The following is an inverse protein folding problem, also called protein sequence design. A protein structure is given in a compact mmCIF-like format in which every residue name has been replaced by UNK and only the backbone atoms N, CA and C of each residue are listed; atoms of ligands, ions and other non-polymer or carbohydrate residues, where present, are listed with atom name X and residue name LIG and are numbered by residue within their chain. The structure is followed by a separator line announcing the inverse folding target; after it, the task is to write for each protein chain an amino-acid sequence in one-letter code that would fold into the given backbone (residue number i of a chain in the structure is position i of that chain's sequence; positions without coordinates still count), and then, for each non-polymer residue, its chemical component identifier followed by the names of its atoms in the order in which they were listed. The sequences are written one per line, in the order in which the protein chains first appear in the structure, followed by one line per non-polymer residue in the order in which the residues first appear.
data_IF_359015607320
#
_entry.id   IF_359015607320
#
_cell.length_a   1.000
_cell.length_b   1.000
_cell.length_c   1.000
_cell.angle_alpha   90.00
_cell.angle_beta   90.00
_cell.angle_gamma   90.00
#
_symmetry.space_group_name_H-M   'P 1'
#
loop_
_entity.id
_entity.type
_entity.pdbx_description
1 polymer ?
#
# COMPACT_ATOMS: atom_id res chain seq x y z
N UNK A 1 12.84 23.28 14.84
CA UNK A 1 12.44 21.75 14.30
C UNK A 1 11.91 21.91 13.36
N UNK A 2 12.19 21.35 12.74
CA UNK A 2 11.73 21.63 10.82
C UNK A 2 10.06 20.94 10.99
N UNK A 3 9.38 21.44 10.54
CA UNK A 3 8.37 21.91 9.95
C UNK A 3 7.65 20.85 8.48
N UNK A 4 6.80 19.85 8.62
CA UNK A 4 6.35 19.40 7.12
C UNK A 4 5.43 20.47 6.89
N UNK A 5 5.84 20.75 5.62
CA UNK A 5 4.18 21.87 5.13
C UNK A 5 3.48 21.07 3.41
N UNK A 6 2.81 20.69 3.23
CA UNK A 6 1.86 20.60 1.89
C UNK A 6 1.40 22.04 0.96
N UNK A 7 1.91 21.53 0.05
CA UNK A 7 1.89 22.85 -0.89
C UNK A 7 0.38 22.83 -1.03
N UNK A 8 -0.21 23.85 -0.93
CA UNK A 8 -2.09 24.26 -1.24
C UNK A 8 -2.25 23.78 -2.59
N UNK A 9 -1.50 24.11 -3.37
CA UNK A 9 -1.57 24.25 -5.16
C UNK A 9 -1.28 22.93 -5.98
N UNK A 10 -0.11 22.23 -5.63
CA UNK A 10 0.12 21.02 -6.34
C UNK A 10 0.30 19.52 -5.08
N UNK A 11 0.10 20.23 -3.65
CA UNK A 11 0.00 18.47 -2.88
C UNK A 11 1.45 18.33 -2.34
N UNK A 12 2.41 18.45 -2.99
CA UNK A 12 3.68 18.36 -2.79
C UNK A 12 4.20 18.67 -1.77
N UNK A 13 5.16 17.97 -0.97
CA UNK A 13 5.56 18.00 0.74
C UNK A 13 6.79 18.59 0.23
N UNK A 14 6.67 19.50 1.34
CA UNK A 14 8.21 20.50 1.41
C UNK A 14 8.44 20.43 2.74
N UNK A 15 9.63 20.65 3.84
CA UNK A 15 10.69 20.61 4.72
C UNK A 15 10.57 22.12 5.15
N UNK A 16 10.14 23.11 5.99
CA UNK A 16 10.51 24.09 6.13
C UNK A 16 11.19 24.36 7.49
N UNK A 17 12.96 24.29 7.58
CA UNK A 17 13.35 24.72 8.94
C UNK A 17 13.36 26.02 9.73
N UNK A 18 12.71 27.00 9.13
CA UNK A 18 12.22 28.48 9.97
C UNK A 18 10.70 28.54 9.94
N UNK A 19 10.04 28.78 10.82
CA UNK A 19 8.70 28.92 10.87
C UNK A 19 8.81 30.39 10.69
N UNK A 20 7.56 30.48 9.96
CA UNK A 20 7.49 32.36 9.62
C UNK A 20 7.68 32.73 8.23
N UNK A 21 8.56 32.02 7.91
CA UNK A 21 9.31 32.09 6.42
C UNK A 21 8.70 31.96 5.56
N UNK A 22 9.01 32.59 4.30
CA UNK A 22 8.03 32.59 2.82
C UNK A 22 9.04 31.86 2.18
N UNK A 23 8.77 30.49 1.52
CA UNK A 23 9.28 29.46 0.81
C UNK A 23 8.68 29.24 -0.03
N UNK A 24 9.10 29.21 -1.59
CA UNK A 24 9.01 28.67 -2.45
C UNK A 24 8.57 27.42 -2.65
N UNK A 25 7.89 26.92 -2.97
CA UNK A 25 7.22 25.13 -4.00
C UNK A 25 8.72 24.73 -4.84
N UNK A 26 8.98 23.72 -4.34
CA UNK A 26 10.48 23.25 -5.21
C UNK A 26 9.16 22.42 -6.26
N UNK A 27 7.86 21.96 -6.23
CA UNK A 27 7.75 21.35 -7.32
C UNK A 27 6.63 22.32 -8.42
N UNK A 28 6.02 23.33 -8.09
CA UNK A 28 5.03 24.00 -8.41
C UNK A 28 5.74 26.17 -8.87
N UNK A 29 6.79 26.26 -8.41
CA UNK A 29 7.06 27.55 -7.56
C UNK A 29 5.93 28.50 -6.93
N UNK A 30 4.62 28.14 -6.33
CA UNK A 30 3.90 28.70 -5.56
C UNK A 30 4.97 28.97 -3.93
N UNK A 31 4.34 30.14 -3.78
CA UNK A 31 4.92 31.02 -2.53
C UNK A 31 4.23 30.04 -1.43
N UNK A 32 4.85 29.53 -0.03
CA UNK A 32 4.22 28.81 0.78
C UNK A 32 4.67 30.11 2.41
N UNK A 33 3.38 30.35 3.23
CA UNK A 33 3.90 31.31 4.36
C UNK A 33 4.00 29.80 5.46
N UNK A 34 5.19 29.87 6.09
CA UNK A 34 4.73 29.07 7.32
C UNK A 34 4.10 29.31 8.36
N UNK A 35 3.24 28.68 9.01
CA UNK A 35 2.06 29.37 10.07
C UNK A 35 3.83 29.68 11.21
N UNK A 36 3.12 30.62 11.73
CA UNK A 36 3.98 31.42 12.98
C UNK A 36 3.08 30.77 14.27
N UNK A 37 3.96 30.02 14.53
CA UNK A 37 3.79 29.54 16.38
C UNK A 37 4.40 29.94 17.37
N UNK A 38 3.27 30.64 18.09
CA UNK A 38 4.34 31.15 19.22
C UNK A 38 4.77 30.23 20.56
N UNK A 39 6.51 30.16 20.32
CA UNK A 39 7.25 29.31 21.09
C UNK A 39 6.99 29.83 22.50
N UNK A 40 6.45 29.55 23.53
CA UNK A 40 6.01 29.13 24.47
C UNK A 40 7.67 29.21 24.62
N UNK A 41 8.25 30.21 25.50
CA UNK A 41 9.74 30.21 26.08
C UNK A 41 9.20 29.58 27.49
N UNK A 42 9.20 28.13 27.96
CA UNK A 42 9.73 27.91 29.06
C UNK A 42 10.82 28.13 29.71
N UNK A 43 10.96 29.64 30.43
CA UNK A 43 12.48 29.97 30.73
C UNK A 43 12.60 28.27 32.17
N UNK A 44 13.93 27.59 31.55
CA UNK A 44 14.07 27.09 32.83
C UNK A 44 15.33 27.30 33.53
N UNK A 45 14.34 27.75 34.85
CA UNK A 45 15.64 28.53 35.84
C UNK A 45 16.63 27.31 36.76
N UNK A 46 18.04 27.27 37.04
CA UNK A 46 18.38 26.29 37.17
C UNK A 46 18.27 26.23 38.71
N UNK A 47 17.22 25.29 39.59
CA UNK A 47 17.22 25.77 41.06
C UNK A 47 18.78 24.48 41.76
N UNK A 48 18.98 25.82 42.47
CA UNK A 48 20.50 25.30 43.58
C UNK A 48 20.02 23.85 44.26
N UNK A 49 19.92 23.09 44.69
CA UNK A 49 19.62 21.79 45.51
C UNK A 49 20.80 21.74 46.75
N UNK A 50 20.38 22.30 47.91
CA UNK A 50 20.79 22.08 49.24
C UNK A 50 19.94 20.53 49.48
N UNK A 51 21.37 19.98 50.24
CA UNK A 51 21.69 18.83 50.95
C UNK A 51 20.59 18.60 52.08
N UNK A 52 19.60 17.87 52.47
CA UNK A 52 19.26 17.35 53.70
C UNK A 52 19.12 15.56 53.54
N UNK A 53 20.20 14.70 54.86
CA UNK A 53 19.76 13.82 54.78
C UNK A 53 18.17 13.18 55.39
N UNK A 54 17.88 12.08 55.09
CA UNK A 54 17.18 10.84 55.79
C UNK A 54 16.71 9.96 55.40
N UNK A 55 17.67 8.93 56.42
CA UNK A 55 17.62 7.48 56.20
C UNK A 55 16.88 6.79 56.41
N UNK A 56 16.34 5.51 55.51
CA UNK A 56 15.63 4.45 56.11
C UNK A 56 16.04 2.74 55.25
N UNK A 57 16.67 2.24 56.15
CA UNK A 57 17.25 0.94 56.04
C UNK A 57 16.61 -0.10 55.28
N UNK A 58 16.89 -0.86 54.13
CA UNK A 58 16.30 -1.89 53.70
C UNK A 58 17.07 -2.69 53.51
N UNK A 59 17.35 -3.94 54.42
CA UNK A 59 18.72 -5.00 54.38
C UNK A 59 18.25 -5.83 53.24
N UNK A 60 19.46 -6.27 52.35
CA UNK A 60 19.98 -6.84 51.18
C UNK A 60 21.09 -8.10 52.02
N UNK A 61 20.62 -9.45 52.18
CA UNK A 61 21.80 -10.13 52.39
C UNK A 61 22.14 -10.92 51.59
N UNK A 62 23.45 -11.35 51.45
CA UNK A 62 24.14 -12.09 50.14
C UNK A 62 23.97 -13.23 49.95
N UNK A 63 24.32 -13.75 48.57
CA UNK A 63 24.07 -15.16 47.98
C UNK A 63 25.51 -15.29 47.76
N UNK A 64 26.24 -15.62 48.05
CA UNK A 64 27.59 -16.55 48.12
C UNK A 64 27.62 -17.43 47.01
N UNK A 65 28.65 -17.17 46.15
CA UNK A 65 29.04 -18.45 45.65
C UNK A 65 29.78 -19.79 46.14
N UNK A 66 29.39 -20.86 45.11
CA UNK A 66 30.35 -22.22 45.74
C UNK A 66 29.80 -22.75 44.78
N UNK A 67 31.09 -23.23 43.98
CA UNK A 67 31.58 -24.40 42.77
C UNK A 67 31.31 -25.51 43.58
N UNK A 68 31.10 -26.52 43.23
CA UNK A 68 31.79 -28.53 43.29
C UNK A 68 31.32 -29.27 42.26
N UNK A 69 32.19 -29.60 41.07
CA UNK A 69 32.22 -30.59 40.58
C UNK A 69 31.02 -32.13 41.27
N UNK A 70 31.13 -32.94 39.95
CA UNK A 70 31.06 -34.36 40.15
C UNK A 70 29.65 -35.05 39.78
N UNK A 71 29.68 -35.92 38.36
CA UNK A 71 29.82 -37.28 38.24
C UNK A 71 27.81 -37.84 38.53
N UNK A 72 27.15 -38.54 37.75
CA UNK A 72 27.04 -39.89 37.34
C UNK A 72 26.55 -40.33 36.28
N UNK A 73 27.05 -41.69 35.48
CA UNK A 73 26.62 -41.93 34.18
C UNK A 73 24.79 -42.72 34.54
N UNK A 74 24.31 -42.76 33.37
CA UNK A 74 23.49 -44.76 33.17
C UNK A 74 22.00 -44.24 32.95
N UNK A 75 21.87 -45.05 32.25
CA UNK A 75 20.75 -45.82 30.92
C UNK A 75 19.67 -45.08 31.00
N UNK A 76 19.23 -45.13 29.65
CA UNK A 76 18.04 -46.05 29.49
C UNK A 76 16.94 -45.96 29.51
N UNK A 77 15.55 -45.47 28.65
CA UNK A 77 15.03 -46.68 28.43
C UNK A 77 14.13 -45.34 27.07
N UNK A 78 14.10 -46.60 25.79
CA UNK A 78 13.33 -46.48 24.48
C UNK A 78 11.99 -46.98 25.08
N UNK A 79 10.92 -46.33 24.92
CA UNK A 79 9.66 -46.74 24.50
C UNK A 79 9.47 -46.12 23.00
N UNK A 80 9.81 -47.55 22.11
CA UNK A 80 9.03 -47.87 21.13
C UNK A 80 7.40 -47.91 21.51
N UNK A 81 6.27 -47.13 20.70
CA UNK A 81 5.01 -47.22 20.89
C UNK A 81 3.97 -47.50 19.47
N UNK A 82 4.41 -48.88 18.91
CA UNK A 82 4.00 -48.71 17.39
C UNK A 82 2.43 -49.52 17.70
N UNK A 83 1.13 -48.83 17.74
CA UNK A 83 -0.08 -49.51 17.77
C UNK A 83 -1.06 -48.88 16.74
N UNK A 84 -1.22 -49.86 16.01
CA UNK A 84 -2.39 -49.24 14.49
C UNK A 84 -2.08 -49.20 13.69
N UNK A 85 -1.94 -51.08 13.25
CA UNK A 85 -2.83 -51.73 12.26
C UNK A 85 -3.75 -51.18 12.17
N UNK A 86 -4.74 -50.83 10.87
CA UNK A 86 -5.92 -51.27 10.89
C UNK A 86 -6.40 -51.52 9.50
N UNK A 87 -5.98 -51.95 8.98
CA UNK A 87 -6.21 -52.85 7.93
C UNK A 87 -7.73 -52.91 7.70
N UNK A 88 -8.45 -52.27 6.30
CA UNK A 88 -9.40 -52.20 6.02
C UNK A 88 -9.55 -51.96 4.62
N UNK A 89 -9.25 -53.37 3.68
CA UNK A 89 -9.91 -53.41 2.22
C UNK A 89 -11.03 -52.47 1.86
N UNK A 90 -11.15 -52.39 0.53
CA UNK A 90 -11.93 -52.30 -0.31
C UNK A 90 -11.59 -51.92 -2.03
N UNK A 91 -12.36 -53.07 -2.55
CA UNK A 91 -11.89 -53.28 -4.50
C UNK A 91 -12.91 -52.05 -4.63
N UNK A 92 -12.15 -52.15 -5.96
CA UNK A 92 -12.59 -52.29 -7.32
C UNK A 92 -13.79 -51.34 -7.60
N UNK A 93 -13.48 -50.39 -8.64
CA UNK A 93 -14.81 -50.38 -10.04
C UNK A 93 -13.87 -49.66 -10.77
N UNK A 94 -12.89 -50.48 -12.01
CA UNK A 94 -12.96 -49.23 -12.93
C UNK A 94 -14.21 -49.15 -13.98
N UNK A 95 -14.38 -47.63 -14.43
CA UNK A 95 -15.08 -47.84 -15.34
C UNK A 95 -14.32 -46.79 -16.29
N UNK A 96 -13.69 -46.88 -17.71
CA UNK A 96 -13.70 -46.16 -18.73
C UNK A 96 -14.63 -45.72 -19.14
N UNK A 97 -14.86 -44.31 -19.59
CA UNK A 97 -15.43 -44.22 -20.80
C UNK A 97 -14.64 -43.50 -21.93
N UNK A 98 -14.00 -44.25 -23.04
CA UNK A 98 -14.50 -43.79 -24.24
C UNK A 98 -14.07 -42.75 -24.97
N UNK A 99 -13.23 -42.40 -25.85
CA UNK A 99 -13.36 -41.28 -26.43
C UNK A 99 -14.17 -40.85 -27.51
N UNK A 100 -15.15 -39.73 -27.68
CA UNK A 100 -15.52 -39.38 -29.00
C UNK A 100 -14.89 -38.08 -29.42
N UNK A 101 -14.08 -37.80 -30.07
CA UNK A 101 -14.24 -36.58 -31.41
C UNK A 101 -14.89 -37.16 -32.53
N UNK A 102 -15.71 -36.64 -33.30
CA UNK A 102 -14.86 -35.33 -33.80
C UNK A 102 -16.15 -34.19 -34.22
N UNK A 103 -16.00 -32.64 -34.56
CA UNK A 103 -16.80 -32.16 -35.54
C UNK A 103 -15.73 -30.15 -35.37
N UNK A 104 -14.92 -29.95 -36.20
CA UNK A 104 -14.32 -28.54 -36.84
C UNK A 104 -15.98 -28.36 -37.53
N UNK A 105 -16.77 -27.02 -37.22
CA UNK A 105 -16.67 -26.28 -38.85
C UNK A 105 -15.82 -24.97 -38.47
N UNK A 106 -14.82 -24.45 -39.90
CA UNK A 106 -14.29 -23.56 -40.70
C UNK A 106 -15.78 -22.63 -40.34
N UNK A 107 -15.41 -21.35 -40.35
CA UNK A 107 -16.13 -20.24 -41.04
C UNK A 107 -15.19 -19.13 -40.67
N UNK A 108 -15.00 -18.82 -42.05
CA UNK A 108 -14.56 -17.22 -42.20
C UNK A 108 -15.88 -16.56 -41.43
N UNK A 109 -15.25 -15.22 -41.36
CA UNK A 109 -15.99 -13.84 -41.50
C UNK A 109 -15.33 -13.20 -41.41
N UNK A 110 -15.22 -11.72 -42.69
CA UNK A 110 -14.48 -10.80 -43.13
C UNK A 110 -15.02 -9.59 -42.47
N UNK A 111 -14.23 -8.75 -42.23
CA UNK A 111 -14.23 -7.37 -42.51
C UNK A 111 -15.92 -6.49 -41.39
N UNK A 112 -15.59 -5.47 -41.40
CA UNK A 112 -16.32 -3.91 -40.80
C UNK A 112 -15.40 -3.02 -40.01
N UNK A 113 -14.03 -3.03 -41.07
CA UNK A 113 -13.45 -1.62 -40.63
C UNK A 113 -14.76 -0.29 -40.38
N UNK A 114 -15.20 0.34 -39.28
CA UNK A 114 -16.02 1.39 -39.44
C UNK A 114 -15.33 2.81 -38.63
N UNK A 115 -14.67 2.87 -39.50
CA UNK A 115 -13.77 4.32 -39.80
C UNK A 115 -14.88 5.59 -39.36
N UNK A 116 -15.11 6.21 -38.76
CA UNK A 116 -16.07 7.51 -38.40
C UNK A 116 -15.13 8.66 -38.38
N UNK A 117 -14.94 9.80 -39.20
CA UNK A 117 -14.12 10.50 -38.62
C UNK A 117 -14.86 11.87 -38.01
N UNK A 118 -14.47 12.58 -36.84
CA UNK A 118 -15.84 13.65 -36.00
C UNK A 118 -14.43 14.58 -35.88
N UNK A 119 -14.10 15.85 -36.43
CA UNK A 119 -14.43 16.90 -37.39
C UNK A 119 -13.98 17.50 -35.71
N UNK A 120 -12.70 18.17 -35.52
CA UNK A 120 -12.84 19.53 -35.77
C UNK A 120 -13.51 20.70 -35.23
N UNK A 121 -12.45 20.94 -34.23
CA UNK A 121 -12.83 22.30 -33.32
C UNK A 121 -11.90 22.82 -33.01
N UNK A 122 -12.00 24.07 -34.34
CA UNK A 122 -10.79 24.95 -34.11
C UNK A 122 -10.00 25.26 -32.62
N UNK A 123 -8.87 25.48 -32.95
CA UNK A 123 -8.46 26.30 -32.06
C UNK A 123 -8.62 28.38 -32.10
N UNK A 124 -8.88 28.62 -30.99
CA UNK A 124 -9.43 29.78 -30.44
C UNK A 124 -7.98 30.61 -30.02
N UNK A 125 -6.89 30.77 -30.46
CA UNK A 125 -6.06 31.62 -30.58
C UNK A 125 -6.45 33.11 -29.98
N UNK A 126 -6.33 33.06 -28.23
CA UNK A 126 -6.48 34.04 -27.96
C UNK A 126 -5.00 35.35 -27.72
N UNK A 127 -5.23 36.15 -28.92
CA UNK A 127 -4.25 36.95 -29.21
C UNK A 127 -4.23 37.83 -27.92
N UNK A 128 -2.97 37.99 -27.20
CA UNK A 128 -2.96 38.99 -26.30
C UNK A 128 -2.59 40.43 -27.00
N UNK A 129 -3.22 41.45 -27.42
CA UNK A 129 -2.61 42.63 -27.12
C UNK A 129 -2.23 43.60 -26.22
N UNK A 130 -0.90 44.14 -26.13
CA UNK A 130 -0.15 44.61 -25.30
C UNK A 130 -0.67 46.34 -26.39
N UNK A 131 -0.92 47.20 -25.59
CA UNK A 131 -0.50 48.67 -25.96
C UNK A 131 0.69 49.40 -25.58
N UNK A 132 1.46 49.71 -26.29
CA UNK A 132 2.96 50.04 -25.72
C UNK A 132 2.12 52.03 -25.85
N UNK A 133 2.92 52.60 -25.37
CA UNK A 133 3.04 54.14 -24.54
C UNK A 133 2.91 55.11 -25.78
N UNK A 134 2.36 55.52 -26.63
CA UNK A 134 2.64 56.78 -27.88
C UNK A 134 2.06 58.01 -26.90
N UNK A 135 3.43 58.69 -26.73
CA UNK A 135 3.83 60.04 -27.19
C UNK A 135 3.34 61.17 -27.63
N UNK A 136 2.95 62.23 -27.95
CA UNK A 136 2.75 63.11 -28.88
C UNK A 136 1.91 64.33 -28.63
N UNK A 137 2.55 65.67 -28.54
CA UNK A 137 2.63 67.02 -28.67
C UNK A 137 1.01 67.62 -28.93
N UNK A 138 0.50 68.54 -28.15
CA UNK A 138 0.07 70.10 -29.08
C UNK A 138 -0.28 70.47 -30.26
N UNK A 139 -1.49 70.35 -30.29
CA UNK A 139 -1.63 71.98 -31.31
C UNK A 139 -3.26 72.46 -30.41
N UNK A 140 -3.04 74.22 -31.06
CA UNK A 140 -3.93 75.03 -30.01
C UNK A 140 -4.83 75.58 -31.14
N UNK A 141 -5.75 75.88 -30.27
CA UNK A 141 -7.18 76.90 -30.94
C UNK A 141 -8.32 76.46 -31.98
N UNK A 142 -8.92 77.10 -31.83
CA UNK A 142 -10.44 77.63 -31.19
C UNK A 142 -11.76 77.08 -31.92
N UNK A 143 -12.92 76.51 -31.85
CA UNK A 143 -13.53 76.62 -32.22
C UNK A 143 -15.15 76.04 -31.74
N UNK A 144 -15.73 77.02 -30.88
CA UNK A 144 -16.58 77.36 -30.00
C UNK A 144 -18.00 76.91 -30.90
N UNK A 145 -18.22 75.36 -31.23
CA UNK A 145 -19.61 74.80 -31.35
C UNK A 145 -20.52 74.16 -30.54
N UNK A 146 -21.08 74.71 -29.08
CA UNK A 146 -21.95 73.58 -28.21
C UNK A 146 -23.05 72.81 -29.02
N UNK A 147 -22.30 71.45 -28.89
CA UNK A 147 -23.11 70.19 -29.07
C UNK A 147 -24.31 69.67 -27.77
N UNK A 148 -25.49 69.88 -27.71
CA UNK A 148 -26.31 70.11 -27.00
C UNK A 148 -25.72 68.28 -25.52
N UNK A 149 -25.88 68.49 -24.58
CA UNK A 149 -25.27 67.47 -23.71
C UNK A 149 -26.11 66.23 -24.23
N UNK A 150 -25.36 65.03 -24.08
CA UNK A 150 -25.86 63.96 -24.89
C UNK A 150 -26.21 63.59 -22.97
N UNK A 151 -27.38 63.03 -23.27
CA UNK A 151 -28.13 62.23 -21.98
C UNK A 151 -27.17 61.38 -20.98
N UNK A 152 -26.82 61.76 -19.88
CA UNK A 152 -25.70 61.12 -18.94
C UNK A 152 -26.47 59.55 -19.03
N UNK A 153 -25.66 59.19 -19.49
CA UNK A 153 -26.24 56.86 -19.22
C UNK A 153 -25.90 56.99 -17.55
N UNK A 154 -27.90 57.36 -17.46
CA UNK A 154 -27.49 56.54 -15.84
C UNK A 154 -26.82 55.56 -15.34
N UNK A 155 -25.92 55.52 -14.81
CA UNK A 155 -24.98 54.43 -14.31
C UNK A 155 -26.29 53.35 -13.84
N UNK A 156 -26.37 52.34 -13.89
CA UNK A 156 -27.43 51.19 -13.46
C UNK A 156 -26.89 51.05 -11.84
N UNK A 157 -27.33 51.98 -11.10
CA UNK A 157 -26.79 51.41 -9.39
C UNK A 157 -27.44 50.52 -9.31
N UNK A 158 -26.67 49.17 -8.58
CA UNK A 158 -27.44 48.41 -8.27
C UNK A 158 -28.34 48.35 -6.64
N UNK A 159 -29.32 48.00 -6.76
CA UNK A 159 -29.98 48.05 -4.74
C UNK A 159 -28.89 47.89 -4.38
N UNK A 160 -28.68 48.86 -3.09
CA UNK A 160 -28.02 48.33 -2.12
C UNK A 160 -28.78 47.28 -1.21
N UNK A 161 -29.58 46.75 -1.66
CA UNK A 161 -30.17 45.65 -0.76
C UNK A 161 -30.15 44.74 -1.61
N UNK A 162 -30.16 44.56 -2.65
CA UNK A 162 -29.53 43.36 -3.83
C UNK A 162 -27.57 43.23 -3.70
N UNK A 163 -27.39 43.95 -3.13
CA UNK A 163 -25.96 44.15 -3.37
C UNK A 163 -25.58 43.54 -1.85
N UNK A 164 -26.61 43.80 -0.74
CA UNK A 164 -26.36 42.78 0.55
C UNK A 164 -26.50 41.87 0.56
N UNK A 165 -27.62 41.36 -0.25
CA UNK A 165 -28.09 39.74 -0.41
C UNK A 165 -26.61 39.33 -1.00
N UNK A 166 -26.91 39.19 -2.35
CA UNK A 166 -25.49 38.78 -2.74
C UNK A 166 -24.15 39.00 -2.07
N UNK A 167 -23.58 40.21 -1.78
CA UNK A 167 -22.64 39.69 -0.30
C UNK A 167 -22.71 39.14 0.79
N UNK A 168 -23.58 38.86 1.21
CA UNK A 168 -23.97 37.63 2.35
C UNK A 168 -23.67 36.34 1.86
N UNK A 169 -24.67 36.25 0.43
CA UNK A 169 -24.76 34.57 -0.44
C UNK A 169 -23.61 34.30 -0.43
N UNK A 170 -22.61 35.34 -1.26
CA UNK A 170 -21.25 34.72 -1.34
C UNK A 170 -20.23 34.36 -0.37
N UNK A 171 -20.62 35.23 0.84
CA UNK A 171 -19.73 34.85 1.80
C UNK A 171 -20.24 33.26 2.12
N UNK A 172 -21.49 32.87 2.83
CA UNK A 172 -22.04 31.99 2.99
C UNK A 172 -21.64 31.04 2.08
N UNK A 173 -21.17 30.65 0.27
CA UNK A 173 -20.84 29.66 -0.53
C UNK A 173 -19.21 30.08 -0.03
N UNK A 174 -18.50 30.92 0.17
CA UNK A 174 -16.69 30.55 0.38
C UNK A 174 -16.68 30.17 1.67
N UNK A 175 -17.42 30.52 2.53
CA UNK A 175 -17.30 29.45 4.07
C UNK A 175 -17.97 28.04 3.85
N UNK A 176 -18.92 27.72 3.24
CA UNK A 176 -19.06 26.46 2.94
C UNK A 176 -18.00 25.84 1.99
N UNK A 177 -17.32 26.27 1.00
CA UNK A 177 -16.45 25.83 -0.01
C UNK A 177 -15.22 25.54 1.14
N UNK A 178 -14.95 26.47 1.65
CA UNK A 178 -13.60 25.95 2.46
C UNK A 178 -13.78 25.22 3.61
N UNK A 179 -15.48 25.09 4.30
CA UNK A 179 -15.33 24.00 5.28
C UNK A 179 -15.19 22.92 4.64
N UNK A 180 -15.88 22.56 3.24
CA UNK A 180 -15.63 21.44 2.69
C UNK A 180 -14.38 21.10 2.28
N UNK A 181 -13.45 22.61 1.63
CA UNK A 181 -12.12 21.96 2.01
C UNK A 181 -11.34 21.24 2.94
N UNK A 182 -11.77 22.24 3.85
CA UNK A 182 -11.27 21.94 4.97
C UNK A 182 -11.34 20.17 5.08
N UNK A 183 -12.78 19.77 5.08
CA UNK A 183 -12.93 18.35 5.40
C UNK A 183 -12.33 17.58 4.14
N UNK A 184 -11.89 17.77 3.13
CA UNK A 184 -11.28 17.03 1.73
C UNK A 184 -10.00 17.51 2.34
N UNK A 185 -9.20 18.38 2.84
CA UNK A 185 -7.59 18.23 3.32
C UNK A 185 -7.41 16.86 4.52
N UNK A 186 -8.50 17.14 5.54
CA UNK A 186 -8.30 16.57 7.23
C UNK A 186 -9.55 15.31 6.81
N UNK A 187 -9.70 14.58 5.41
CA UNK A 187 -10.26 13.45 5.83
C UNK A 187 -9.47 12.78 5.71
N UNK A 188 -9.73 11.67 7.16
CA UNK A 188 -8.75 10.63 7.60
C UNK A 188 -8.53 9.77 6.73
N UNK A 189 -7.48 9.49 6.08
CA UNK A 189 -6.54 9.06 5.41
C UNK A 189 -7.36 7.22 5.85
N UNK A 190 -7.73 6.75 5.06
CA UNK A 190 -8.42 4.91 5.02
C UNK A 190 -7.05 3.97 6.12
N UNK A 191 -7.76 3.60 6.91
CA UNK A 191 -6.79 2.94 8.03
C UNK A 191 -5.62 1.86 7.55
N UNK A 192 -6.49 1.27 6.42
CA UNK A 192 -5.64 0.67 5.72
C UNK A 192 -4.24 1.26 4.51
N UNK A 193 -4.15 2.50 4.51
CA UNK A 193 -3.34 3.04 3.79
C UNK A 193 -1.75 3.09 4.85
N UNK A 194 -2.28 3.11 5.96
CA UNK A 194 -1.25 3.69 7.04
C UNK A 194 -0.97 2.27 8.44
N UNK A 195 -0.84 1.32 8.23
CA UNK A 195 -1.25 0.10 9.05
C UNK A 195 0.27 -0.06 9.83
N UNK A 196 1.07 -0.02 10.67
CA UNK A 196 2.24 -0.26 11.49
C UNK A 196 2.52 -1.66 10.91
N UNK A 197 4.05 -1.34 10.55
CA UNK A 197 4.89 -2.79 10.41
C UNK A 197 4.42 -4.21 11.70
N UNK A 198 4.17 -5.30 11.63
CA UNK A 198 4.28 -6.13 12.13
C UNK A 198 5.66 -6.09 13.31
N UNK A 199 5.70 -5.87 14.51
CA UNK A 199 6.10 -6.08 15.48
C UNK A 199 6.55 -7.48 15.48
N UNK A 200 8.02 -7.89 15.62
CA UNK A 200 8.56 -9.22 15.75
C UNK A 200 8.23 -9.81 17.10
N UNK A 201 7.93 -11.21 17.77
CA UNK A 201 7.47 -11.11 19.05
C UNK A 201 8.76 -10.97 19.98
N UNK A 202 9.96 -11.55 20.09
CA UNK A 202 11.28 -11.38 20.01
C UNK A 202 10.64 -9.55 21.02
N UNK A 203 10.12 -8.56 20.73
CA UNK A 203 9.94 -7.34 20.61
C UNK A 203 9.50 -6.79 22.28
N UNK A 204 8.18 -7.60 22.13
CA UNK A 204 7.16 -7.52 23.11
C UNK A 204 6.77 -8.25 24.31
N UNK A 205 7.94 -9.07 24.29
CA UNK A 205 8.00 -9.81 25.83
C UNK A 205 7.23 -10.80 25.86
N UNK A 206 5.73 -10.70 24.85
CA UNK A 206 4.69 -12.04 24.63
C UNK A 206 5.52 -12.97 23.80
N UNK A 207 5.08 -14.34 24.24
CA UNK A 207 5.41 -15.22 23.94
C UNK A 207 5.33 -15.89 22.27
N UNK A 208 6.12 -15.56 21.28
CA UNK A 208 6.00 -16.29 20.41
C UNK A 208 5.15 -15.89 18.91
N UNK A 209 4.40 -14.40 19.12
CA UNK A 209 3.25 -13.99 18.32
C UNK A 209 3.65 -13.01 17.73
N UNK A 210 4.51 -12.45 16.74
CA UNK A 210 4.26 -11.05 15.92
C UNK A 210 2.88 -10.18 16.14
N UNK A 211 3.02 -9.07 16.46
CA UNK A 211 1.77 -8.40 16.86
C UNK A 211 1.58 -8.01 15.63
N UNK A 212 0.53 -7.86 14.58
CA UNK A 212 0.07 -7.02 13.45
C UNK A 212 -1.11 -6.47 13.71
N UNK A 213 -1.88 -5.53 13.21
CA UNK A 213 -3.24 -4.65 12.98
C UNK A 213 -3.70 -6.13 12.00
N UNK A 214 -5.01 -6.13 12.25
CA UNK A 214 -5.24 -7.52 11.77
C UNK A 214 -6.77 -6.36 11.15
N UNK A 215 -6.78 -7.25 9.47
CA UNK A 215 -8.25 -6.15 8.61
C UNK A 215 -8.91 -7.10 8.54
N UNK A 216 -10.16 -6.80 8.90
CA UNK A 216 -11.10 -8.00 8.49
C UNK A 216 -11.27 -8.11 6.93
N UNK A 217 -11.69 -9.45 6.42
CA UNK A 217 -11.69 -9.61 5.29
C UNK A 217 -12.94 -8.63 4.70
N UNK A 218 -13.53 -8.21 5.23
CA UNK A 218 -14.91 -7.95 4.72
C UNK A 218 -15.05 -6.25 4.75
N UNK A 219 -13.61 -5.80 5.25
CA UNK A 219 -13.36 -4.32 5.19
C UNK A 219 -13.47 -4.15 3.63
N UNK A 220 -13.72 -2.61 3.09
CA UNK A 220 -13.77 -2.24 1.66
C UNK A 220 -12.45 -1.69 1.77
N UNK A 221 -11.83 -1.70 0.69
CA UNK A 221 -10.92 -1.46 0.37
C UNK A 221 -10.43 0.04 -0.33
N UNK A 222 -9.47 1.35 -0.04
CA UNK A 222 -9.36 2.32 -0.40
C UNK A 222 -9.24 1.78 -1.66
N UNK A 223 -9.99 3.59 -2.43
CA UNK A 223 -9.93 3.75 -3.80
C UNK A 223 -8.50 3.68 -4.39
N UNK A 224 -8.39 2.92 -5.57
CA UNK A 224 -7.09 2.85 -6.00
C UNK A 224 -6.23 1.52 -5.18
N UNK A 225 -6.80 0.89 -4.15
CA UNK A 225 -6.22 -0.31 -3.65
C UNK A 225 -6.24 -1.73 -4.19
N UNK A 226 -7.36 -1.55 -5.11
CA UNK A 226 -7.70 -2.78 -6.36
C UNK A 226 -6.90 -2.47 -7.44
N UNK A 227 -6.14 -3.78 -7.85
CA UNK A 227 -5.53 -3.55 -9.11
C UNK A 227 -5.30 -4.76 -10.25
N UNK A 228 -5.98 -4.60 -11.37
CA UNK A 228 -5.61 -5.77 -12.15
C UNK A 228 -4.77 -6.37 -12.81
N UNK A 229 -4.25 -7.05 -13.09
CA UNK A 229 -3.38 -8.11 -13.56
C UNK A 229 -2.79 -6.99 -15.06
N UNK A 230 -1.65 -6.58 -14.73
CA UNK A 230 -0.50 -5.63 -15.39
C UNK A 230 -0.86 -4.47 -15.39
N UNK A 231 -1.65 -4.24 -14.21
CA UNK A 231 -1.81 -2.23 -13.83
C UNK A 231 -0.39 -2.47 -12.99
N UNK A 232 -0.44 -1.12 -12.73
CA UNK A 232 0.81 -0.31 -11.76
C UNK A 232 -0.10 0.78 -11.07
N UNK A 233 0.65 0.51 -9.45
CA UNK A 233 0.11 1.05 -8.59
C UNK A 233 1.09 1.66 -7.56
N UNK A 234 1.69 3.16 -7.55
CA UNK A 234 2.60 3.68 -6.49
C UNK A 234 1.40 3.20 -5.19
N UNK A 235 1.97 2.87 -4.13
CA UNK A 235 2.30 2.72 -2.58
C UNK A 235 3.12 2.98 -1.71
N UNK A 236 2.69 4.36 -1.63
CA UNK A 236 4.38 5.72 -1.07
C UNK A 236 5.25 5.54 -1.83
N UNK A 237 6.54 4.62 -1.27
CA UNK A 237 7.74 4.56 -2.03
C UNK A 237 8.09 2.87 -2.97
N UNK A 238 6.93 2.70 -2.91
CA UNK A 238 6.94 1.25 -3.75
C UNK A 238 6.00 1.15 -4.65
N UNK A 239 6.45 0.87 -6.27
CA UNK A 239 5.65 0.41 -7.16
C UNK A 239 5.56 -0.50 -7.41
N UNK A 240 3.92 -0.88 -7.17
CA UNK A 240 3.41 -2.77 -7.38
C UNK A 240 3.03 -2.99 -8.90
N UNK A 241 3.20 -3.83 -9.23
CA UNK A 241 2.45 -4.56 -10.64
C UNK A 241 2.75 -5.96 -10.43
N UNK A 242 1.00 -5.84 -10.52
CA UNK A 242 0.77 -7.49 -10.87
C UNK A 242 0.97 -8.49 -12.09
N UNK A 243 1.94 -9.39 -12.27
CA UNK A 243 2.43 -9.82 -13.36
C UNK A 243 1.05 -10.77 -14.17
N UNK A 244 1.05 -12.10 -13.61
CA UNK A 244 0.30 -13.28 -14.27
C UNK A 244 0.13 -14.09 -12.36
N UNK A 245 -0.67 -15.11 -12.45
CA UNK A 245 -1.12 -15.94 -11.68
C UNK A 245 -0.75 -17.57 -12.66
N UNK A 246 -0.04 -18.27 -12.10
CA UNK A 246 0.05 -19.30 -12.06
C UNK A 246 -0.29 -20.74 -11.21
N UNK A 247 -0.59 -22.03 -11.92
CA UNK A 247 -0.94 -23.19 -11.35
C UNK A 247 0.12 -23.80 -11.10
N UNK A 248 1.20 -24.07 -9.92
CA UNK A 248 2.39 -25.35 -10.16
C UNK A 248 2.76 -25.48 -8.91
N UNK A 249 3.72 -26.68 -8.97
CA UNK A 249 4.45 -27.02 -7.66
C UNK A 249 5.09 -26.05 -6.80
N UNK A 250 4.67 -26.15 -5.72
CA UNK A 250 5.56 -25.30 -4.63
C UNK A 250 7.19 -26.16 -4.34
N UNK A 251 8.48 -25.58 -4.76
CA UNK A 251 9.73 -26.28 -4.66
C UNK A 251 10.16 -25.26 -3.68
N UNK A 252 11.23 -25.82 -3.11
CA UNK A 252 11.75 -25.88 -1.48
C UNK A 252 13.70 -25.40 -1.57
N UNK A 253 14.32 -24.76 -0.68
CA UNK A 253 15.56 -24.41 -0.84
C UNK A 253 15.66 -24.32 0.64
N UNK A 254 16.71 -25.04 1.38
CA UNK A 254 17.57 -26.44 0.79
C UNK A 254 16.16 -27.10 0.00
N UNK A 255 16.25 -28.17 -0.73
CA UNK A 255 15.18 -28.83 -1.37
C UNK A 255 14.72 -30.18 -0.32
N UNK A 256 13.53 -29.78 -0.25
CA UNK A 256 11.89 -30.74 0.10
C UNK A 256 11.46 -31.05 -0.59
N UNK A 257 10.64 -32.44 -0.24
CA UNK A 257 9.20 -32.31 -1.14
C UNK A 257 8.59 -31.30 -1.53
N UNK A 258 8.51 -31.08 -3.06
CA UNK A 258 7.58 -30.38 -3.54
C UNK A 258 5.88 -30.32 -2.92
N UNK A 259 5.32 -29.42 -2.92
CA UNK A 259 3.88 -29.59 -2.28
C UNK A 259 3.14 -28.74 -3.44
N UNK A 260 2.14 -29.13 -4.01
CA UNK A 260 1.13 -28.62 -4.88
C UNK A 260 -0.13 -29.30 -5.28
N UNK A 261 -0.75 -29.10 -6.38
CA UNK A 261 -0.39 -27.65 -7.23
C UNK A 261 -1.72 -26.61 -6.24
N UNK A 262 -0.03 -25.81 -6.06
CA UNK A 262 -0.97 -24.03 -5.46
C UNK A 262 -1.02 -22.87 -6.70
N UNK A 263 -1.34 -22.15 -5.98
CA UNK A 263 -1.45 -21.00 -7.09
C UNK A 263 -0.32 -19.72 -6.69
N UNK A 264 0.71 -19.59 -7.39
CA UNK A 264 1.58 -18.73 -7.45
C UNK A 264 1.08 -17.03 -8.14
N UNK A 265 0.88 -15.89 -6.73
CA UNK A 265 0.70 -14.59 -7.89
C UNK A 265 1.87 -14.02 -8.13
N UNK A 266 2.42 -13.68 -9.31
CA UNK A 266 3.57 -13.01 -9.42
C UNK A 266 3.40 -11.69 -9.29
N UNK A 267 4.43 -10.85 -8.54
CA UNK A 267 4.41 -9.31 -8.26
C UNK A 267 5.75 -8.89 -9.20
N UNK A 268 5.98 -7.49 -9.23
CA UNK A 268 6.77 -7.10 -9.47
C UNK A 268 7.04 -5.62 -8.68
N UNK A 269 8.07 -5.32 -7.76
CA UNK A 269 8.24 -4.36 -6.93
C UNK A 269 9.27 -3.56 -7.13
N UNK A 270 9.10 -2.55 -7.69
CA UNK A 270 9.99 -1.00 -7.46
C UNK A 270 10.31 -0.07 -6.78
N UNK A 271 11.17 0.17 -6.34
CA UNK A 271 11.41 1.28 -5.23
C UNK A 271 11.65 2.51 -5.84
N UNK A 272 10.67 3.60 -5.97
CA UNK A 272 10.73 4.97 -6.22
C UNK A 272 10.72 6.06 -5.77
N UNK A 273 11.54 5.67 -3.95
CA UNK A 273 12.03 6.49 -3.70
C UNK A 273 13.79 6.84 -3.93
N UNK A 274 13.81 8.59 -3.25
CA UNK A 274 15.05 8.58 -3.76
C UNK A 274 16.45 8.38 -3.02
N UNK A 275 15.62 8.31 -1.40
CA UNK A 275 16.70 8.00 -0.16
C UNK A 275 16.47 7.05 0.21
N UNK A 276 15.60 6.02 0.19
CA UNK A 276 15.01 4.75 1.03
C UNK A 276 15.46 3.93 0.80
N UNK A 277 15.96 2.71 1.76
CA UNK A 277 16.11 1.65 1.51
C UNK A 277 15.08 0.85 1.87
N UNK A 278 14.27 -0.12 1.18
CA UNK A 278 13.39 -0.58 1.53
C UNK A 278 12.85 -1.97 0.93
N UNK A 279 12.86 -2.89 2.12
CA UNK A 279 12.02 -4.29 1.49
C UNK A 279 10.88 -4.50 1.74
N UNK A 280 9.44 -4.82 0.47
CA UNK A 280 8.14 -4.31 0.29
C UNK A 280 7.87 -5.52 1.03
N UNK A 281 8.34 -6.76 0.88
CA UNK A 281 7.81 -7.87 1.80
C UNK A 281 8.89 -8.46 2.19
N UNK A 282 8.54 -9.09 3.44
CA UNK A 282 9.59 -10.44 4.21
C UNK A 282 8.42 -11.34 5.09
N UNK A 283 9.16 -12.24 5.44
CA UNK A 283 9.06 -13.64 5.76
C UNK A 283 7.63 -13.00 6.69
N UNK A 284 7.58 -11.95 7.70
CA UNK A 284 6.86 -11.31 9.01
C UNK A 284 5.68 -11.29 8.53
N UNK A 285 5.16 -10.56 6.96
CA UNK A 285 4.46 -9.87 6.81
C UNK A 285 3.47 -10.56 6.02
N UNK A 286 4.54 -11.64 4.88
CA UNK A 286 3.63 -12.66 4.34
C UNK A 286 3.07 -13.58 5.15
N UNK A 287 3.76 -14.18 6.26
CA UNK A 287 3.33 -15.15 7.46
C UNK A 287 2.95 -14.91 8.08
N UNK A 288 2.80 -13.84 9.02
CA UNK A 288 2.46 -13.67 10.31
C UNK A 288 1.12 -13.92 9.94
N UNK A 289 0.33 -15.05 11.19
CA UNK A 289 -0.72 -14.97 11.28
C UNK A 289 -1.27 -15.09 13.15
N UNK A 290 -2.05 -14.46 12.94
CA UNK A 290 -3.15 -14.46 14.95
C UNK A 290 -4.23 -15.77 14.62
N UNK A 291 -4.26 -16.38 15.69
CA UNK A 291 -4.65 -17.51 16.78
C UNK A 291 -5.98 -16.38 17.52
N UNK A 292 -6.70 -16.39 17.11
CA UNK A 292 -8.00 -15.74 18.47
C UNK A 292 -9.13 -17.05 18.00
N UNK A 293 -9.78 -17.15 19.25
CA UNK A 293 -10.60 -18.07 19.91
C UNK A 293 -10.50 -19.18 18.34
N UNK A 294 -9.41 -19.76 18.31
CA UNK A 294 -8.76 -21.02 17.39
C UNK A 294 -9.69 -20.71 16.25
N UNK A 295 -9.71 -19.34 15.56
CA UNK A 295 -9.93 -19.03 14.35
C UNK A 295 -8.32 -18.28 13.93
N UNK A 296 -7.96 -18.33 12.35
CA UNK A 296 -6.68 -18.04 12.10
C UNK A 296 -7.29 -16.78 11.48
N UNK A 297 -6.43 -15.84 11.57
CA UNK A 297 -6.41 -14.60 11.19
C UNK A 297 -4.92 -13.78 9.97
N UNK A 298 -4.80 -13.62 8.85
CA UNK A 298 -4.10 -13.06 8.48
C UNK A 298 -4.43 -11.70 7.17
N UNK A 299 -3.12 -11.36 6.87
CA UNK A 299 -3.86 -10.17 5.84
C UNK A 299 -3.51 -10.59 4.51
N UNK A 300 -2.78 -11.65 4.72
CA UNK A 300 -2.90 -11.93 3.23
C UNK A 300 -3.74 -13.49 3.10
N UNK A 301 -4.58 -13.48 1.89
CA UNK A 301 -5.45 -14.16 1.35
C UNK A 301 -5.78 -14.13 0.32
N UNK A 302 -6.32 -15.25 -0.23
CA UNK A 302 -7.19 -15.41 -1.64
C UNK A 302 -8.56 -15.59 -1.53
N UNK A 303 -9.65 -15.18 -2.02
CA UNK A 303 -11.36 -15.22 -2.07
C UNK A 303 -11.81 -15.03 -3.46
N UNK A 304 -13.51 -15.79 -3.14
CA UNK A 304 -14.04 -15.39 -4.53
C UNK A 304 -14.55 -14.06 -4.00
N UNK A 305 -14.78 -13.32 -4.80
CA UNK A 305 -15.52 -11.96 -4.98
C UNK A 305 -16.77 -12.19 -4.00
N UNK A 306 -17.46 -11.27 -3.63
CA UNK A 306 -18.92 -11.81 -2.86
C UNK A 306 -19.08 -13.08 -2.34
N UNK A 307 -17.64 -13.45 -1.68
CA UNK A 307 -17.65 -14.22 -0.59
C UNK A 307 -16.71 -14.35 0.14
N UNK A 308 -16.70 -13.14 1.17
CA UNK A 308 -15.57 -13.27 2.34
C UNK A 308 -15.32 -14.10 2.84
N UNK A 309 -16.28 -14.70 3.11
CA UNK A 309 -16.02 -15.94 4.67
C UNK A 309 -15.17 -17.71 4.41
N UNK A 310 -14.97 -17.56 2.58
CA UNK A 310 -14.09 -19.00 2.50
C UNK A 310 -12.65 -17.94 1.97
N UNK A 311 -11.85 -18.29 2.86
CA UNK A 311 -10.19 -17.68 2.18
C UNK A 311 -9.44 -19.07 2.05
N UNK A 312 -8.42 -18.57 1.48
CA UNK A 312 -7.11 -19.68 0.78
C UNK A 312 -6.51 -18.81 1.31
N UNK A 313 -5.58 -19.31 2.48
CA UNK A 313 -4.21 -18.54 2.73
C UNK A 313 -3.60 -18.88 2.06
N UNK A 314 -2.06 -17.85 2.43
CA UNK A 314 -0.49 -18.24 1.62
C UNK A 314 -0.46 -19.82 2.23
N UNK A 315 0.41 -20.19 1.51
CA UNK A 315 1.10 -21.80 2.08
C UNK A 315 1.58 -21.63 3.38
N UNK A 316 1.98 -22.34 4.24
CA UNK A 316 2.20 -22.27 5.68
C UNK A 316 3.79 -22.36 5.52
N UNK A 317 4.56 -21.32 6.17
CA UNK A 317 6.38 -21.49 6.28
C UNK A 317 6.63 -21.11 7.60
N UNK A 318 7.57 -21.72 8.33
CA UNK A 318 8.25 -21.27 9.20
C UNK A 318 8.56 -20.13 9.24
N UNK A 319 8.15 -18.97 9.99
CA UNK A 319 8.49 -17.49 10.81
C UNK A 319 10.32 -17.93 10.53
N UNK A 320 10.21 -18.47 11.43
CA UNK A 320 12.26 -18.73 11.62
C UNK A 320 12.26 -20.40 10.90
N UNK A 321 13.53 -20.00 10.15
CA UNK A 321 13.97 -21.15 9.78
C UNK A 321 14.49 -20.96 8.70
N UNK A 322 15.65 -22.00 7.44
CA UNK A 322 16.20 -21.76 6.49
C UNK A 322 15.57 -22.44 5.10
N UNK A 323 14.01 -22.79 5.50
CA UNK A 323 13.70 -23.11 4.54
C UNK A 323 12.87 -22.24 3.53
N UNK A 324 13.18 -21.96 2.68
CA UNK A 324 13.06 -20.75 1.56
C UNK A 324 11.95 -21.83 0.10
N UNK A 325 11.17 -20.86 -0.21
CA UNK A 325 10.44 -21.17 -1.21
C UNK A 325 11.71 -20.89 -2.69
N UNK A 326 11.29 -22.21 -3.49
CA UNK A 326 12.57 -22.01 -4.63
C UNK A 326 11.93 -20.65 -5.63
N UNK A 327 12.99 -19.42 -5.96
CA UNK A 327 12.93 -18.67 -6.73
C UNK A 327 12.41 -17.51 -6.21
N UNK A 328 11.78 -17.71 -4.89
CA UNK A 328 11.21 -16.63 -4.04
C UNK A 328 11.96 -16.10 -3.56
N UNK A 329 12.76 -14.35 -4.35
CA UNK A 329 13.69 -13.85 -4.14
C UNK A 329 13.24 -12.75 -2.65
N UNK A 330 12.03 -13.07 -1.87
CA UNK A 330 11.44 -12.70 -0.52
C UNK A 330 11.37 -13.34 0.51
N UNK A 331 11.48 -14.63 0.64
CA UNK A 331 11.25 -15.08 1.63
C UNK A 331 12.75 -15.25 2.43
N UNK A 332 13.79 -14.67 2.49
CA UNK A 332 14.83 -14.55 3.26
C UNK A 332 14.15 -13.11 4.80
N UNK A 333 14.85 -13.74 6.20
CA UNK A 333 13.76 -13.10 6.89
C UNK A 333 13.73 -12.05 7.45
N UNK A 334 14.72 -11.19 6.42
CA UNK A 334 14.54 -9.45 6.28
C UNK A 334 13.90 -9.11 5.05
N UNK A 335 13.99 -10.20 4.09
CA UNK A 335 13.23 -9.96 2.67
C UNK A 335 14.34 -9.47 1.91
N UNK A 336 13.73 -9.25 0.84
CA UNK A 336 15.24 -8.50 -0.18
C UNK A 336 14.90 -7.25 -0.18
N UNK A 337 16.05 -6.14 0.30
CA UNK A 337 16.19 -4.77 0.41
C UNK A 337 16.01 -4.57 -1.36
N UNK A 338 15.16 -3.44 -1.29
CA UNK A 338 15.73 -2.55 -2.86
C UNK A 338 15.84 -1.34 -2.48
N UNK A 339 17.63 -1.12 -3.08
CA UNK A 339 18.14 0.34 -3.16
C UNK A 339 16.97 0.98 -4.12
N UNK A 340 16.77 2.46 -3.89
CA UNK A 340 16.27 3.85 -4.71
C UNK A 340 16.59 2.98 -6.37
N UNK A 341 15.27 3.13 -6.83
CA UNK A 341 15.37 3.13 -8.63
C UNK A 341 15.39 1.22 -8.79
N UNK A 342 15.65 0.29 -7.30
CA UNK A 342 15.89 -0.96 -7.45
C UNK A 342 14.02 -1.57 -7.86
N UNK A 343 14.17 -3.07 -8.53
CA UNK A 343 13.05 -3.70 -8.94
C UNK A 343 13.37 -4.86 -9.16
N UNK A 344 12.70 -6.10 -8.04
CA UNK A 344 12.45 -7.35 -8.09
C UNK A 344 11.16 -7.88 -8.44
N UNK A 345 11.22 -9.66 -9.02
CA UNK A 345 10.22 -10.34 -9.38
C UNK A 345 10.15 -11.06 -7.74
N UNK A 346 8.88 -11.26 -7.25
CA UNK A 346 8.31 -12.25 -6.49
C UNK A 346 6.80 -12.97 -6.64
N UNK A 347 6.77 -14.05 -6.31
CA UNK A 347 5.53 -14.64 -5.65
C UNK A 347 4.79 -15.60 -4.49
N UNK A 348 3.69 -14.84 -4.25
CA UNK A 348 3.53 -15.46 -3.39
C UNK A 348 2.52 -16.65 -3.79
N UNK A 349 2.83 -17.44 -2.97
CA UNK A 349 2.10 -19.32 -3.21
C UNK A 349 0.91 -19.07 -2.11
N UNK A 350 -0.82 -19.43 -2.80
CA UNK A 350 -1.50 -20.05 -2.08
C UNK A 350 -1.14 -21.60 -1.36
N UNK A 351 -1.95 -21.68 0.08
CA UNK A 351 -2.26 -23.37 0.31
C UNK A 351 -2.98 -24.16 -0.90
N UNK A 352 -2.81 -25.35 -0.57
CA UNK A 352 -3.47 -26.14 -1.46
C UNK A 352 -4.82 -26.26 -1.23
N UNK A 353 -5.38 -26.14 0.32
CA UNK A 353 -6.23 -26.17 0.53
C UNK A 353 -7.56 -25.12 0.21
N UNK A 354 -8.89 -25.16 -0.23
CA UNK A 354 -10.11 -24.74 -1.16
C UNK A 354 -9.86 -24.32 -2.49
N UNK A 355 -8.74 -24.75 -3.12
CA UNK A 355 -8.25 -24.12 -4.30
C UNK A 355 -9.22 -25.15 -5.48
N UNK A 356 -10.11 -25.99 -5.57
CA UNK A 356 -10.47 -26.52 -6.38
C UNK A 356 -12.35 -25.62 -6.31
N UNK A 357 -12.33 -24.83 -5.59
CA UNK A 357 -13.69 -24.00 -5.12
C UNK A 357 -13.54 -22.77 -6.15
N UNK A 358 -12.10 -22.18 -6.23
CA UNK A 358 -11.67 -20.99 -6.68
C UNK A 358 -12.02 -20.95 -8.37
N UNK A 359 -13.63 -20.01 -8.54
CA UNK A 359 -13.98 -20.29 -9.69
C UNK A 359 -14.56 -18.79 -10.18
N UNK A 360 -14.39 -18.25 -11.07
CA UNK A 360 -15.03 -17.07 -11.72
C UNK A 360 -14.41 -15.69 -10.95
N UNK A 361 -14.68 -14.49 -10.48
CA UNK A 361 -14.05 -13.43 -10.35
C UNK A 361 -12.79 -13.63 -8.77
N UNK A 362 -12.25 -13.59 -8.60
CA UNK A 362 -11.41 -14.09 -7.57
C UNK A 362 -10.52 -12.24 -6.95
N UNK A 363 -10.24 -12.47 -6.10
CA UNK A 363 -9.41 -11.24 -5.09
C UNK A 363 -8.05 -12.05 -3.92
N UNK A 364 -7.01 -11.78 -4.68
CA UNK A 364 -5.96 -11.81 -3.85
C UNK A 364 -5.38 -10.63 -2.81
N UNK A 365 -5.55 -11.08 -1.60
CA UNK A 365 -4.97 -9.50 -0.61
C UNK A 365 -3.91 -9.69 -0.28
N UNK A 366 -2.82 -8.80 -0.35
CA UNK A 366 -1.64 -8.79 -0.21
C UNK A 366 -1.29 -7.75 0.73
N UNK A 367 -0.73 -7.76 1.87
CA UNK A 367 0.29 -6.87 3.09
C UNK A 367 2.11 -6.31 2.33
N UNK A 368 2.11 -5.39 2.04
CA UNK A 368 3.37 -5.13 2.11
C UNK A 368 3.66 -3.83 3.05
N UNK A 369 5.51 -3.42 2.90
CA UNK A 369 5.96 -2.51 3.52
C UNK A 369 6.08 -1.38 2.25
N UNK A 370 5.37 -0.26 2.36
CA UNK A 370 5.89 0.99 1.19
C UNK A 370 6.70 2.12 1.86
N UNK A 371 7.45 1.75 2.93
CA UNK A 371 8.30 2.93 3.03
C UNK A 371 8.47 2.81 5.01
N UNK A 372 9.53 3.66 5.18
CA UNK A 372 9.38 3.99 6.73
C UNK A 372 8.86 5.87 6.87
N UNK A 373 8.71 5.66 8.09
CA UNK A 373 7.76 6.57 8.57
C UNK A 373 9.66 7.76 9.23
N UNK A 374 9.14 8.55 9.64
CA UNK A 374 10.95 9.81 9.99
C UNK A 374 11.08 8.95 11.85
N UNK A 375 10.12 8.32 12.29
CA UNK A 375 11.21 7.78 13.06
C UNK A 375 11.82 6.62 13.11
N UNK A 376 11.64 6.22 11.73
CA UNK A 376 12.54 4.83 11.16
C UNK A 376 11.50 3.36 11.00
N UNK A 377 10.17 3.40 11.63
CA UNK A 377 9.34 2.52 11.52
C UNK A 377 8.57 2.34 10.41
N UNK A 378 8.63 0.89 10.19
CA UNK A 378 8.28 0.37 8.59
C UNK A 378 6.71 1.05 8.99
N UNK A 379 5.91 1.19 7.24
CA UNK A 379 4.88 2.23 6.97
C UNK A 379 4.34 0.69 6.43
N UNK A 380 3.49 0.33 6.29
CA UNK A 380 2.72 -0.94 5.43
C UNK A 380 1.23 -0.46 5.16
N UNK A 381 0.59 -1.03 4.07
CA UNK A 381 -0.43 -1.19 3.24
C UNK A 381 -0.54 -2.19 3.16
N UNK A 382 -1.86 -2.76 2.83
CA UNK A 382 -2.84 -3.52 2.18
C UNK A 382 -3.29 -3.25 0.73
N UNK A 383 -3.16 -4.16 -0.55
CA UNK A 383 -4.12 -3.82 -1.81
C UNK A 383 -4.39 -5.02 -1.92
N UNK A 384 -5.26 -5.51 -3.08
CA UNK A 384 -6.34 -6.67 -3.53
C UNK A 384 -5.63 -6.52 -4.90
N UNK A 385 -5.41 -7.78 -5.64
CA UNK A 385 -5.23 -8.01 -7.26
C UNK A 385 -6.39 -9.27 -7.81
N UNK A 386 -7.17 -8.52 -8.38
CA UNK A 386 -8.55 -8.79 -9.31
C UNK A 386 -8.31 -9.55 -10.55
N UNK A 387 -8.56 -10.62 -10.19
CA UNK A 387 -8.46 -11.55 -11.80
C UNK A 387 -9.58 -12.23 -11.38
N UNK A 388 -9.90 -13.24 -13.26
CA UNK A 388 -10.68 -14.39 -13.43
C UNK A 388 -9.90 -15.44 -13.18
N UNK A 389 -10.63 -16.60 -12.68
CA UNK A 389 -9.75 -18.00 -12.81
C UNK A 389 -9.68 -18.14 -14.10
N UNK A 390 -10.40 -18.25 -15.02
CA UNK A 390 -9.58 -17.91 -16.69
C UNK A 390 -8.64 -17.46 -17.13
N UNK A 391 -7.84 -16.47 -15.86
CA UNK A 391 -6.66 -15.76 -16.10
C UNK A 391 -5.09 -16.62 -15.43
N UNK A 392 -5.77 -17.80 -14.84
CA UNK A 392 -4.67 -18.72 -14.01
C UNK A 392 -4.11 -19.43 -15.36
N UNK A 393 -2.88 -19.60 -15.59
CA UNK A 393 -1.93 -20.28 -15.87
C UNK A 393 -1.64 -21.88 -15.79
N UNK A 394 -1.83 -22.81 -16.10
CA UNK A 394 -1.95 -24.21 -16.02
C UNK A 394 -0.06 -24.28 -16.76
N UNK A 395 0.96 -24.13 -15.80
CA UNK A 395 2.39 -24.27 -16.58
C UNK A 395 2.25 -25.65 -16.21
N UNK A 396 2.18 -26.46 -17.14
CA UNK A 396 2.33 -28.08 -17.38
C UNK A 396 4.25 -28.00 -17.19
N UNK A 397 5.01 -28.58 -16.47
CA UNK A 397 6.15 -28.85 -16.36
C UNK A 397 5.93 -29.56 -17.56
N UNK A 398 7.36 -29.10 -18.12
CA UNK A 398 7.94 -29.36 -19.57
C UNK A 398 8.79 -30.79 -19.36
N UNK A 399 8.04 -31.56 -20.01
CA UNK A 399 8.10 -33.32 -20.05
C UNK A 399 9.68 -33.73 -19.76
N UNK A 400 9.69 -34.45 -18.57
CA UNK A 400 11.04 -34.69 -18.01
C UNK A 400 11.84 -34.97 -19.04
N UNK A 401 13.45 -34.62 -18.90
CA UNK A 401 14.32 -34.69 -19.83
C UNK A 401 14.51 -36.16 -19.86
N UNK A 402 14.11 -37.15 -20.77
CA UNK A 402 14.77 -38.39 -20.38
C UNK A 402 15.91 -38.71 -20.28
N UNK A 403 16.46 -39.17 -19.57
CA UNK A 403 17.88 -39.95 -19.30
C UNK A 403 17.93 -40.72 -20.68
N UNK A 404 19.29 -40.05 -21.73
CA UNK A 404 20.06 -40.98 -21.75
C UNK A 404 20.53 -41.51 -21.02
N UNK A 405 20.31 -43.66 -21.18
CA UNK A 405 21.26 -43.90 -21.22
C UNK A 405 22.05 -44.33 -21.86
#
# INVERSE_FOLDING_TARGET
MPLEVACGSCQGRLVVETPGSVVACPHCGNHLTAPDFPIETTENEPGTAEAEDDATQIFLGPITETADEDLVADDTQSMSGSIFDDELSTDAATEEPVATAPAEPTADRAVVEDVLPVSGITDDTLVAEDPAPGGGQDEAAPGEKTKPPSPRKQHDVVSRRSFLILLSYASAVTLACFWLFYQVINAPLHNLERLPDPVPAKKTGRRGQAVMEWVAARNPMPVGHTLDLGDSRRFGHILVKPLRINRELLEFEPPSPAVGPVLKLWLKFTNVSDDQKIAPLDRTLMLSRQFHDGKEYTNNYLFQNGQPGRLTLLHNNPLLGNRNWKGQAADGESGRVLEPGESFETYLPSDTDGLARLTGPLLWRVHLRKGYSASGLGVTTIFEVAFDSSQIKEIRDAKPVSEKS
#
